data_IF_170655358444
#
_entry.id   IF_170655358444
#
_cell.length_a   1.000
_cell.length_b   1.000
_cell.length_c   1.000
_cell.angle_alpha   90.00
_cell.angle_beta   90.00
_cell.angle_gamma   90.00
#
_symmetry.space_group_name_H-M   'P 1'
#
loop_
_entity.id
_entity.type
_entity.pdbx_description
1 polymer ?
#
# COMPACT_ATOMS: atom_id res chain seq x y z
N UNK A 1 -7.20 16.78 -22.66
CA UNK A 1 -5.54 17.22 -21.95
C UNK A 1 -5.59 18.67 -21.63
N UNK A 2 -5.65 19.24 -20.83
CA UNK A 2 -5.52 20.60 -20.02
C UNK A 2 -4.20 20.42 -20.35
N UNK A 3 -3.70 21.84 -20.57
CA UNK A 3 -2.16 22.12 -20.14
C UNK A 3 -2.04 22.28 -18.58
N UNK A 4 -2.99 22.22 -17.63
CA UNK A 4 -2.38 21.71 -16.35
C UNK A 4 -2.07 20.55 -15.91
N UNK A 5 -2.94 19.98 -16.92
CA UNK A 5 -2.66 18.46 -16.56
C UNK A 5 -1.06 18.02 -17.22
N UNK A 6 -0.73 18.29 -18.37
CA UNK A 6 0.93 18.05 -18.52
C UNK A 6 1.81 18.86 -17.82
N UNK A 7 1.78 19.78 -17.36
CA UNK A 7 2.18 20.15 -16.16
C UNK A 7 2.43 19.72 -14.78
N UNK A 8 1.26 18.99 -14.42
CA UNK A 8 1.13 18.03 -13.19
C UNK A 8 1.96 16.52 -13.52
N UNK A 9 1.92 16.07 -14.84
CA UNK A 9 2.99 14.88 -15.23
C UNK A 9 4.25 15.44 -15.11
N UNK A 10 4.96 16.73 -15.86
CA UNK A 10 5.60 16.61 -15.86
C UNK A 10 6.79 17.18 -14.16
N UNK A 11 6.21 17.69 -13.60
CA UNK A 11 6.29 18.02 -12.15
C UNK A 11 6.79 16.81 -11.32
N UNK A 12 5.95 15.42 -11.69
CA UNK A 12 6.35 14.26 -11.37
C UNK A 12 7.51 13.90 -11.77
N UNK A 13 7.95 13.59 -12.27
CA UNK A 13 8.87 12.78 -13.28
C UNK A 13 10.62 13.64 -12.82
N UNK A 14 10.01 14.88 -12.27
CA UNK A 14 11.61 16.29 -11.66
C UNK A 14 10.80 16.01 -9.85
N UNK A 15 10.11 15.67 -9.78
CA UNK A 15 10.27 15.16 -7.99
C UNK A 15 11.25 14.57 -7.53
N UNK A 16 11.49 15.24 -6.29
CA UNK A 16 12.68 14.07 -5.68
C UNK A 16 12.61 12.80 -5.37
N UNK A 17 13.07 11.80 -5.89
CA UNK A 17 12.63 9.97 -5.12
C UNK A 17 12.61 10.17 -3.51
N UNK A 18 13.37 10.89 -2.67
CA UNK A 18 12.66 10.79 -1.29
C UNK A 18 11.60 11.64 -0.81
N UNK A 19 11.24 12.42 -1.16
CA UNK A 19 10.16 12.86 -1.24
C UNK A 19 8.53 11.99 -0.80
N UNK A 20 7.80 12.16 0.17
CA UNK A 20 7.07 11.49 0.12
C UNK A 20 5.32 12.30 -0.52
N UNK A 21 5.23 12.02 -1.89
CA UNK A 21 4.64 12.58 -2.59
C UNK A 21 4.80 14.10 -3.00
N UNK A 22 4.00 14.90 -3.98
CA UNK A 22 4.07 16.07 -4.30
C UNK A 22 3.25 17.16 -3.23
N UNK A 23 3.74 17.99 -2.78
CA UNK A 23 3.54 19.28 -2.31
C UNK A 23 1.67 19.70 -2.64
N UNK A 24 0.76 19.61 -2.14
CA UNK A 24 -0.47 20.21 -2.66
C UNK A 24 -0.80 21.99 -2.85
N UNK A 25 -0.73 22.50 -3.86
CA UNK A 25 -0.57 23.83 -4.05
C UNK A 25 -2.24 24.48 -3.36
N UNK A 26 -2.63 24.06 -3.25
CA UNK A 26 -4.21 24.30 -2.83
C UNK A 26 -4.37 23.86 -1.73
N UNK A 27 -3.56 23.35 -0.62
CA UNK A 27 -3.72 22.87 0.58
C UNK A 27 -2.50 22.41 1.37
N UNK A 28 -2.85 22.78 2.31
CA UNK A 28 -1.16 22.44 3.35
C UNK A 28 -1.00 20.74 3.19
N UNK A 29 -0.87 19.81 2.67
CA UNK A 29 -0.12 18.37 2.42
C UNK A 29 0.26 18.16 1.45
N UNK A 30 0.86 16.96 1.69
CA UNK A 30 1.02 16.20 0.51
C UNK A 30 0.19 15.30 0.01
N UNK A 31 0.65 15.38 -1.40
CA UNK A 31 -0.57 14.47 -2.15
C UNK A 31 0.37 12.86 -2.81
N UNK A 32 -0.28 11.86 -2.68
CA UNK A 32 0.60 10.85 -3.61
C UNK A 32 -0.40 10.18 -5.04
N UNK A 33 0.26 9.76 -5.33
CA UNK A 33 -0.35 9.02 -6.59
C UNK A 33 -1.16 7.85 -6.22
N UNK A 34 -2.33 8.02 -6.49
CA UNK A 34 -3.29 6.90 -5.96
C UNK A 34 -3.50 5.64 -7.08
N UNK A 35 -2.78 6.05 -8.58
CA UNK A 35 -2.69 5.07 -9.17
C UNK A 35 -1.61 3.77 -9.21
N UNK A 36 -0.61 4.58 -8.81
CA UNK A 36 0.30 3.58 -8.68
C UNK A 36 0.18 3.25 -6.57
N UNK A 37 -0.46 3.54 -6.09
CA UNK A 37 -0.95 3.06 -5.22
C UNK A 37 -1.41 1.62 -5.18
N UNK A 38 -2.90 1.90 -5.95
CA UNK A 38 -3.90 0.94 -6.28
C UNK A 38 -2.58 -0.65 -7.16
N UNK A 39 -1.69 -0.14 -8.01
CA UNK A 39 -0.78 -1.09 -8.51
C UNK A 39 0.04 -1.75 -7.65
N UNK A 40 0.80 -1.03 -6.74
CA UNK A 40 1.51 -1.29 -5.30
C UNK A 40 0.33 -2.22 -4.97
N UNK A 41 -1.00 -2.07 -4.29
CA UNK A 41 -1.91 -3.44 -3.53
C UNK A 41 -2.37 -4.37 -4.30
N UNK A 42 -2.41 -4.35 -5.76
CA UNK A 42 -2.32 -5.25 -6.96
C UNK A 42 -1.28 -6.34 -6.50
N UNK A 43 0.11 -5.96 -6.75
CA UNK A 43 1.30 -6.76 -6.42
C UNK A 43 1.11 -7.43 -4.90
N UNK A 44 1.07 -6.57 -4.06
CA UNK A 44 0.76 -7.40 -2.81
C UNK A 44 -0.37 -8.16 -2.56
N UNK A 45 -1.34 -8.33 -3.15
CA UNK A 45 -2.42 -9.64 -3.29
C UNK A 45 -2.03 -10.43 -4.02
N UNK A 46 -1.58 -10.09 -5.22
CA UNK A 46 -0.82 -11.44 -5.86
C UNK A 46 0.48 -11.91 -4.75
N UNK A 47 1.60 -11.47 -4.37
CA UNK A 47 2.13 -11.91 -3.73
C UNK A 47 1.06 -12.82 -2.00
N UNK A 48 0.15 -12.51 -1.83
CA UNK A 48 -0.82 -13.05 -0.46
C UNK A 48 -1.33 -13.84 -0.94
N UNK A 49 -1.83 -14.33 -2.40
CA UNK A 49 -2.22 -15.47 -3.13
C UNK A 49 -1.81 -16.26 -3.13
N UNK A 50 -0.09 -16.39 -3.81
CA UNK A 50 0.50 -16.76 -3.83
C UNK A 50 0.95 -17.59 -2.49
N UNK A 51 1.14 -16.78 -1.62
CA UNK A 51 1.33 -17.60 -0.40
C UNK A 51 0.66 -18.45 0.25
N UNK A 52 -0.50 -17.53 0.29
CA UNK A 52 -1.78 -18.70 1.12
C UNK A 52 -1.84 -19.97 -0.09
N UNK A 53 -1.87 -19.56 -1.26
CA UNK A 53 -1.53 -21.03 -2.53
C UNK A 53 -0.87 -22.12 -2.08
N UNK A 54 0.52 -21.60 -1.56
CA UNK A 54 1.75 -22.45 -1.09
C UNK A 54 1.54 -23.25 0.03
N UNK A 55 0.98 -22.32 1.10
CA UNK A 55 0.77 -22.78 2.62
C UNK A 55 -0.24 -23.86 2.51
N UNK A 56 -1.22 -23.81 1.85
CA UNK A 56 -2.58 -25.03 1.49
C UNK A 56 -2.03 -25.90 0.76
N UNK A 57 -1.33 -26.02 -0.44
CA UNK A 57 -0.69 -26.89 -1.21
C UNK A 57 0.48 -28.02 -1.09
N UNK A 58 1.68 -27.30 -0.11
CA UNK A 58 2.86 -27.39 0.47
C UNK A 58 2.52 -27.24 1.68
N UNK A 59 2.27 -28.21 2.62
CA UNK A 59 2.49 -27.31 4.13
C UNK A 59 3.64 -27.47 4.92
N UNK A 60 5.17 -28.38 4.03
CA UNK A 60 6.24 -28.10 3.92
C UNK A 60 6.84 -27.13 3.67
N UNK A 61 6.78 -26.25 2.97
CA UNK A 61 7.10 -25.10 2.92
C UNK A 61 6.71 -23.95 3.32
N UNK A 62 7.82 -23.69 4.25
CA UNK A 62 7.06 -21.92 5.02
C UNK A 62 7.68 -20.65 4.19
N UNK A 63 6.51 -20.03 3.50
CA UNK A 63 6.93 -18.78 2.96
C UNK A 63 6.62 -17.43 4.03
N UNK A 64 6.19 -17.49 4.77
CA UNK A 64 5.76 -16.63 5.75
C UNK A 64 7.29 -16.33 6.29
N UNK A 65 8.01 -17.60 6.71
CA UNK A 65 9.33 -17.01 7.11
C UNK A 65 10.70 -15.47 6.27
N UNK A 66 10.21 -15.22 4.99
CA UNK A 66 10.28 -14.60 3.95
C UNK A 66 9.42 -13.91 3.34
N UNK A 67 8.34 -13.71 3.25
CA UNK A 67 7.31 -13.03 2.91
C UNK A 67 6.88 -12.06 3.76
N UNK A 68 6.80 -12.47 5.31
CA UNK A 68 6.15 -11.72 6.23
C UNK A 68 6.86 -10.59 6.51
N UNK A 69 8.50 -10.70 6.63
CA UNK A 69 9.50 -9.58 6.98
C UNK A 69 9.77 -8.46 6.00
N UNK A 70 9.47 -9.02 3.93
CA UNK A 70 9.48 -8.11 3.37
C UNK A 70 8.27 -7.47 3.02
N UNK A 71 6.94 -7.79 3.21
CA UNK A 71 5.50 -7.36 3.33
C UNK A 71 5.76 -6.08 4.52
N UNK A 72 6.35 -6.34 5.85
CA UNK A 72 6.25 -5.57 7.26
C UNK A 72 7.45 -4.12 6.68
N UNK A 73 8.74 -5.04 5.92
CA UNK A 73 9.10 -3.99 5.18
C UNK A 73 9.04 -2.41 4.34
N UNK A 74 8.17 -3.57 3.61
CA UNK A 74 7.52 -2.29 2.34
C UNK A 74 6.35 -1.57 2.95
N UNK A 75 6.11 -1.97 4.19
CA UNK A 75 4.72 -1.20 4.68
C UNK A 75 5.53 -0.07 5.19
N UNK A 76 6.37 -0.31 6.15
CA UNK A 76 6.79 1.03 7.16
C UNK A 76 7.67 1.40 6.05
N UNK A 77 8.63 1.14 5.00
CA UNK A 77 8.82 2.18 4.17
C UNK A 77 8.27 2.91 3.39
N UNK A 78 7.10 2.18 2.50
CA UNK A 78 6.06 3.11 2.21
C UNK A 78 5.27 4.20 3.04
N UNK A 79 4.95 3.95 4.70
CA UNK A 79 4.40 4.55 5.51
C UNK A 79 5.39 6.09 5.80
N UNK A 80 6.50 5.43 5.70
CA UNK A 80 7.90 6.52 6.09
C UNK A 80 7.96 7.39 5.01
N UNK A 81 8.71 6.84 4.18
CA UNK A 81 9.42 7.63 2.99
C UNK A 81 8.58 7.79 1.55
N UNK A 82 6.85 7.31 1.60
CA UNK A 82 6.18 6.84 0.28
C UNK A 82 6.58 6.40 -0.66
N UNK A 83 5.86 6.03 -1.67
CA UNK A 83 6.09 5.07 -2.89
C UNK A 83 7.93 4.29 -3.38
N UNK A 84 8.24 5.77 -3.12
CA UNK A 84 9.72 5.83 -3.53
C UNK A 84 10.99 6.40 -2.98
N UNK A 85 12.02 5.75 -2.38
CA UNK A 85 12.76 4.81 -3.48
C UNK A 85 12.67 3.80 -2.65
N UNK A 86 12.46 3.25 -1.60
CA UNK A 86 12.38 2.31 -0.47
C UNK A 86 11.27 1.55 -0.12
N UNK A 87 10.61 1.60 -0.92
CA UNK A 87 9.42 1.04 -1.09
C UNK A 87 8.97 -0.30 -2.06
N UNK A 88 9.71 -1.47 -2.23
CA UNK A 88 9.69 -2.22 -3.38
C UNK A 88 8.80 -2.22 -4.17
N UNK A 89 7.73 -2.58 -3.02
CA UNK A 89 6.47 -3.26 -4.55
C UNK A 89 5.71 -1.25 -4.72
N UNK A 90 6.35 -0.28 -3.71
CA UNK A 90 5.91 0.89 -4.45
C UNK A 90 6.75 1.02 -5.82
N UNK A 91 8.20 1.00 -5.65
CA UNK A 91 8.86 1.30 -7.00
C UNK A 91 8.45 0.48 -8.30
N UNK A 92 8.01 -0.44 -7.90
CA UNK A 92 7.39 -1.43 -9.37
C UNK A 92 5.83 -1.11 -9.44
N UNK A 93 5.18 -0.59 -8.11
CA UNK A 93 3.79 -0.29 -8.84
C UNK A 93 3.99 1.37 -9.59
N UNK A 94 4.73 1.83 -9.15
CA UNK A 94 5.05 3.42 -9.72
C UNK A 94 5.74 3.12 -11.26
N UNK A 95 6.49 2.13 -11.14
CA UNK A 95 6.86 1.87 -12.70
C UNK A 95 6.20 1.41 -13.66
N UNK A 96 4.70 0.28 -13.04
CA UNK A 96 3.87 -0.46 -14.10
C UNK A 96 3.27 0.36 -14.47
N UNK A 97 2.82 1.78 -13.22
CA UNK A 97 1.60 2.61 -13.78
C UNK A 97 2.33 3.82 -14.76
N UNK A 98 3.58 4.41 -14.95
CA UNK A 98 4.41 5.16 -15.21
C UNK A 98 3.78 5.79 -16.50
N UNK A 99 3.03 4.93 -17.59
CA UNK A 99 1.90 5.83 -18.48
C UNK A 99 0.36 6.11 -17.93
N UNK A 100 0.73 5.65 -17.20
CA UNK A 100 -0.79 5.79 -16.62
C UNK A 100 -1.61 7.32 -16.07
N UNK A 101 -2.74 8.06 -16.31
CA UNK A 101 -3.00 9.21 -15.64
C UNK A 101 -2.68 8.97 -14.07
N UNK A 102 -2.21 9.87 -13.62
CA UNK A 102 -1.86 10.11 -12.27
C UNK A 102 -2.91 10.61 -11.52
N UNK A 103 -3.42 9.88 -10.38
CA UNK A 103 -5.04 10.49 -9.52
C UNK A 103 -3.89 10.92 -8.33
N UNK A 104 -4.38 12.21 -7.95
CA UNK A 104 -3.71 13.16 -6.65
C UNK A 104 -4.58 12.62 -5.52
N UNK A 105 -4.51 12.00 -4.62
CA UNK A 105 -4.98 11.78 -3.28
C UNK A 105 -3.70 11.95 -1.70
N UNK A 106 -4.92 13.06 -0.42
CA UNK A 106 -3.72 12.91 0.32
C UNK A 106 -2.99 11.91 0.67
N UNK A 107 -1.92 12.38 1.66
CA UNK A 107 -1.08 11.13 1.99
C UNK A 107 -1.49 10.51 3.22
N UNK A 108 -1.78 11.54 3.88
CA UNK A 108 -2.15 11.18 5.69
C UNK A 108 -2.83 10.15 6.42
N UNK A 109 -3.95 9.60 5.15
CA UNK A 109 -4.80 8.29 5.54
C UNK A 109 -4.65 7.08 4.84
N UNK A 110 -3.49 6.92 3.88
CA UNK A 110 -3.06 6.11 3.21
C UNK A 110 -1.84 6.44 4.00
N UNK A 111 -1.03 6.77 4.93
CA UNK A 111 -0.12 6.05 5.85
C UNK A 111 -0.11 5.88 6.73
N UNK A 112 -1.58 6.12 7.28
CA UNK A 112 -2.38 5.46 8.36
C UNK A 112 -2.32 3.66 8.27
N UNK A 113 -3.35 3.57 6.81
CA UNK A 113 -3.65 2.10 6.09
C UNK A 113 -2.28 1.28 6.12
N UNK A 114 -1.25 1.98 5.81
CA UNK A 114 0.01 1.44 5.87
C UNK A 114 0.47 0.53 7.00
N UNK A 115 0.71 1.76 7.71
CA UNK A 115 0.76 1.04 9.29
C UNK A 115 0.20 0.61 9.95
N UNK A 116 -1.52 0.42 9.54
CA UNK A 116 -2.11 -0.37 9.76
C UNK A 116 -1.85 -1.71 9.30
N UNK A 117 -1.20 -2.06 7.77
CA UNK A 117 -1.19 -3.47 6.89
C UNK A 117 0.45 -4.04 7.74
N UNK A 118 1.31 -2.95 8.55
CA UNK A 118 2.25 -3.58 8.92
C UNK A 118 2.10 -4.33 10.42
N UNK A 119 1.28 -3.34 11.03
CA UNK A 119 0.47 -4.07 12.16
C UNK A 119 -0.28 -5.86 12.10
N UNK A 120 -0.99 -5.77 11.36
CA UNK A 120 -1.00 -6.70 10.47
C UNK A 120 -0.06 -7.88 10.46
N UNK A 121 0.60 -7.46 9.54
CA UNK A 121 1.91 -8.38 8.97
C UNK A 121 3.09 -8.76 10.12
N UNK A 122 2.91 -7.87 11.23
CA UNK A 122 3.66 -8.23 12.48
C UNK A 122 3.02 -9.44 13.50
N UNK A 123 1.68 -9.01 13.30
CA UNK A 123 0.63 -9.88 14.27
C UNK A 123 0.39 -11.33 13.37
N UNK A 124 0.82 -11.10 12.11
CA UNK A 124 0.97 -12.41 11.59
C UNK A 124 1.91 -13.32 11.98
N UNK A 125 3.25 -12.50 11.52
CA UNK A 125 4.57 -12.94 12.33
C UNK A 125 4.18 -13.66 13.21
N UNK A 126 3.70 -12.57 14.20
CA UNK A 126 3.37 -13.32 16.25
C UNK A 126 2.81 -14.64 15.97
N UNK A 127 1.93 -15.20 15.21
CA UNK A 127 1.02 -16.26 15.37
C UNK A 127 2.12 -17.23 14.57
N UNK A 128 2.77 -17.12 13.34
CA UNK A 128 3.70 -18.15 12.83
C UNK A 128 4.71 -18.80 14.06
N UNK A 129 4.74 -17.73 14.43
CA UNK A 129 6.23 -18.17 16.10
C UNK A 129 5.78 -18.95 16.81
N UNK A 130 4.17 -18.21 16.97
CA UNK A 130 3.52 -19.40 18.33
C UNK A 130 3.19 -20.79 17.22
N UNK A 131 3.46 -21.36 16.08
CA UNK A 131 2.90 -22.49 15.22
C UNK A 131 1.21 -22.39 15.33
N UNK A 132 0.70 -21.14 15.60
CA UNK A 132 -0.81 -21.38 15.01
C UNK A 132 -0.89 -21.35 13.51
N UNK A 133 -0.60 -21.79 12.91
CA UNK A 133 -1.00 -22.14 11.74
C UNK A 133 -2.07 -21.25 10.96
N UNK A 134 -3.68 -21.88 11.45
CA UNK A 134 -4.75 -21.26 11.33
C UNK A 134 -5.31 -20.05 11.57
N UNK A 135 -4.62 -19.28 12.13
CA UNK A 135 -4.66 -17.86 12.55
C UNK A 135 -3.61 -16.86 11.90
N UNK A 136 -2.80 -17.57 11.07
CA UNK A 136 -1.67 -17.10 9.99
C UNK A 136 -1.88 -17.18 8.80
N UNK A 137 -3.36 -18.07 8.47
CA UNK A 137 -3.97 -17.72 7.12
C UNK A 137 -5.41 -17.19 7.40
N UNK A 138 -5.96 -16.96 8.31
CA UNK A 138 -7.10 -16.50 9.11
C UNK A 138 -6.35 -14.67 8.69
N UNK A 139 -5.34 -14.45 8.92
CA UNK A 139 -4.56 -13.02 9.14
C UNK A 139 -4.28 -12.62 7.34
N UNK A 140 -3.67 -13.74 6.95
CA UNK A 140 -3.23 -13.39 5.40
C UNK A 140 -4.51 -13.12 4.61
N UNK A 141 -5.60 -13.82 5.03
CA UNK A 141 -7.04 -13.73 4.46
C UNK A 141 -7.65 -12.30 4.43
N UNK A 142 -7.34 -11.95 5.64
CA UNK A 142 -7.73 -10.13 5.89
C UNK A 142 -7.05 -9.40 4.99
N UNK A 143 -5.63 -9.91 4.98
CA UNK A 143 -4.61 -8.75 4.03
C UNK A 143 -5.32 -8.65 2.68
N UNK A 144 -5.35 -10.23 2.04
CA UNK A 144 -5.74 -10.03 1.22
C UNK A 144 -7.50 -9.48 0.28
N UNK A 145 -7.93 -9.80 1.37
CA UNK A 145 -9.47 -8.93 1.08
C UNK A 145 -9.32 -6.95 1.13
N UNK A 146 -8.17 -7.16 1.86
CA UNK A 146 -7.78 -5.60 2.00
C UNK A 146 -7.14 -4.85 0.68
N UNK A 147 -6.03 -5.41 -0.14
CA UNK A 147 -5.63 -5.40 -0.91
C UNK A 147 -6.18 -5.46 -2.23
N UNK A 148 -6.93 -7.12 -2.16
CA UNK A 148 -8.06 -6.70 -3.44
C UNK A 148 -8.64 -5.71 -2.97
N UNK A 149 -9.59 -5.08 -2.51
CA UNK A 149 -10.49 -3.60 -2.07
C UNK A 149 -10.15 -2.70 -2.64
N UNK A 150 -8.68 -2.57 -1.94
CA UNK A 150 -7.71 -1.11 -2.35
C UNK A 150 -7.71 -1.38 -4.08
N UNK A 151 -7.10 -2.30 -4.40
CA UNK A 151 -6.33 -2.96 -6.05
C UNK A 151 -7.99 -2.63 -6.84
N UNK A 152 -8.71 -3.06 -6.67
CA UNK A 152 -9.99 -3.45 -7.92
C UNK A 152 -10.87 -2.26 -7.86
N UNK A 153 -11.26 -2.26 -6.42
CA UNK A 153 -12.61 -1.16 -6.36
C UNK A 153 -11.89 0.26 -5.89
N UNK A 154 -10.58 0.05 -5.36
CA UNK A 154 -10.01 1.71 -5.34
C UNK A 154 -10.39 2.25 -3.32
N UNK A 155 -11.30 1.17 -3.01
CA UNK A 155 -11.24 1.29 -1.98
C UNK A 155 -10.46 1.04 -0.53
N UNK A 156 -10.10 2.12 -0.14
CA UNK A 156 -8.87 2.05 1.10
C UNK A 156 -9.80 1.82 2.22
N UNK A 157 -9.82 0.78 3.01
CA UNK A 157 -10.67 0.52 4.54
C UNK A 157 -9.60 1.23 5.36
N UNK A 158 -8.35 1.10 5.52
CA UNK A 158 -7.09 1.99 6.34
C UNK A 158 -7.65 3.90 6.33
N UNK A 159 -8.02 4.02 4.84
CA UNK A 159 -8.61 5.65 4.76
C UNK A 159 -10.06 6.04 5.30
N UNK A 160 -10.98 4.63 5.07
CA UNK A 160 -11.87 4.73 5.81
C UNK A 160 -12.30 4.82 7.24
N UNK A 161 -11.41 4.42 7.91
CA UNK A 161 -11.42 4.27 9.26
C UNK A 161 -10.65 5.07 9.71
N UNK A 162 -9.59 5.93 9.30
CA UNK A 162 -9.16 7.44 9.38
C UNK A 162 -10.29 8.33 9.19
N UNK A 163 -10.53 8.77 8.38
CA UNK A 163 -11.85 9.39 8.59
C UNK A 163 -12.77 9.37 9.54
N UNK A 164 -13.25 8.43 10.03
CA UNK A 164 -14.37 8.11 11.33
C UNK A 164 -13.50 9.00 12.16
N UNK A 165 -11.98 8.35 12.52
CA UNK A 165 -11.16 8.63 13.83
C UNK A 165 -10.59 10.25 13.96
N UNK A 166 -10.31 10.99 12.74
CA UNK A 166 -9.40 12.37 12.65
C UNK A 166 -10.53 13.14 12.38
N UNK A 167 -11.58 13.03 11.69
CA UNK A 167 -13.04 13.97 11.15
C UNK A 167 -12.25 14.90 10.21
N UNK A 168 -11.28 14.03 9.70
CA UNK A 168 -10.83 15.01 8.02
C UNK A 168 -11.82 15.17 7.09
N UNK A 169 -11.88 16.98 7.21
CA UNK A 169 -13.04 17.50 5.98
C UNK A 169 -12.67 17.29 4.94
N UNK A 170 -10.79 17.16 4.88
CA UNK A 170 -10.68 16.41 3.09
C UNK A 170 -11.09 15.40 2.87
N UNK A 171 -10.98 14.27 3.42
CA UNK A 171 -11.40 12.95 2.64
C UNK A 171 -12.59 12.92 2.20
N UNK A 172 -13.77 13.68 2.57
CA UNK A 172 -14.61 13.76 1.12
C UNK A 172 -14.79 14.35 0.21
N UNK A 173 -14.10 14.22 -0.65
CA UNK A 173 -14.40 13.95 -1.86
C UNK A 173 -14.11 12.28 -2.50
#
# INVERSE_FOLDING_TARGET
MTHSDVEKYHTFLNYPWWAMGQPDPDHCGMMINETATRARAGLLNILSSITIFIMLAWPELDPIRYVGPFVIFDMLMAATFGLTPFSPAGVLGTLITTHSKPIWKPTKPKRFAWILGASLGVCCMSFWWLDMSNWVIGVLGVCFLLTWLEAVLGFCVGCWMHSLFFNCEVCSI
#
